data_IF_955480168324
#
_entry.id   IF_955480168324
#
_cell.length_a   1.000
_cell.length_b   1.000
_cell.length_c   1.000
_cell.angle_alpha   90.00
_cell.angle_beta   90.00
_cell.angle_gamma   90.00
#
_symmetry.space_group_name_H-M   'P 1'
#
loop_
_entity.id
_entity.type
_entity.pdbx_description
1 polymer ?
#
# COMPACT_ATOMS: atom_id res chain seq x y z
N UNK A 1 15.88 -7.42 -15.57
CA UNK A 1 14.86 -6.86 -15.57
C UNK A 1 14.35 -5.09 -15.94
N UNK A 2 14.16 -4.34 -16.56
CA UNK A 2 14.67 -2.69 -16.26
C UNK A 2 13.31 -2.73 -15.79
N UNK A 3 13.15 -1.65 -14.50
CA UNK A 3 11.73 -1.45 -13.94
C UNK A 3 10.75 -0.69 -14.56
N UNK A 4 11.05 0.05 -15.93
CA UNK A 4 10.15 0.47 -16.52
C UNK A 4 8.94 -0.55 -17.03
N UNK A 5 9.92 -2.32 -17.15
CA UNK A 5 9.06 -3.15 -18.33
C UNK A 5 7.89 -3.52 -17.07
N UNK A 6 8.50 -3.70 -15.93
CA UNK A 6 8.08 -4.15 -14.86
C UNK A 6 6.55 -2.89 -14.40
N UNK A 7 6.82 -1.89 -14.47
CA UNK A 7 5.86 -0.98 -14.33
C UNK A 7 4.74 -0.84 -15.06
N UNK A 8 5.16 -1.48 -16.51
CA UNK A 8 3.81 -1.10 -17.67
C UNK A 8 3.35 -2.68 -17.20
N UNK A 9 3.78 -3.23 -16.87
CA UNK A 9 2.72 -4.94 -16.79
C UNK A 9 1.97 -4.63 -15.84
N UNK A 10 1.93 -3.99 -14.50
CA UNK A 10 1.60 -4.26 -12.93
C UNK A 10 0.89 -2.58 -12.77
N UNK A 11 1.38 -1.73 -13.33
CA UNK A 11 0.65 -0.32 -12.86
C UNK A 11 0.21 0.13 -14.18
N UNK A 12 -0.63 -0.69 -15.17
CA UNK A 12 -1.68 -0.43 -16.11
C UNK A 12 -2.98 0.16 -15.33
N UNK A 13 -2.69 1.12 -15.24
CA UNK A 13 -4.15 1.93 -14.60
C UNK A 13 -5.18 2.36 -15.68
N UNK A 14 -6.34 1.28 -16.73
CA UNK A 14 -7.23 2.72 -16.98
C UNK A 14 -7.39 3.79 -16.91
N UNK A 15 -7.04 4.89 -16.65
CA UNK A 15 -7.75 6.28 -16.29
C UNK A 15 -8.28 6.73 -17.58
N UNK A 16 -9.70 6.87 -16.36
CA UNK A 16 -10.66 8.13 -17.07
C UNK A 16 -10.23 9.23 -16.95
N UNK A 17 -10.37 10.26 -17.74
CA UNK A 17 -10.28 11.77 -17.88
C UNK A 17 -10.55 12.27 -16.78
N UNK A 18 -10.59 11.93 -15.79
CA UNK A 18 -10.79 12.44 -14.55
C UNK A 18 -9.69 12.10 -13.42
N UNK A 19 -8.89 10.98 -13.80
CA UNK A 19 -8.17 10.26 -13.05
C UNK A 19 -6.35 10.41 -13.77
N UNK A 20 -6.01 10.37 -12.37
CA UNK A 20 -4.37 10.46 -12.78
C UNK A 20 -3.61 8.60 -12.58
N UNK A 21 -2.94 8.45 -13.05
CA UNK A 21 -2.13 7.80 -12.34
C UNK A 21 -0.48 7.63 -12.46
N UNK A 22 0.23 7.32 -11.15
CA UNK A 22 2.02 7.51 -10.67
C UNK A 22 2.46 6.42 -10.26
N UNK A 23 3.77 5.99 -10.82
CA UNK A 23 4.35 5.09 -10.38
C UNK A 23 5.64 5.85 -9.56
N UNK A 24 6.41 5.19 -8.55
CA UNK A 24 7.11 5.24 -7.90
C UNK A 24 8.29 4.49 -7.59
N UNK A 25 9.38 4.27 -7.78
CA UNK A 25 10.32 2.79 -7.33
C UNK A 25 11.31 3.89 -6.03
N UNK A 26 11.88 2.69 -5.46
CA UNK A 26 12.86 3.26 -4.51
C UNK A 26 13.27 1.74 -4.30
N UNK A 27 14.87 2.05 -4.53
CA UNK A 27 15.82 1.21 -4.30
C UNK A 27 16.13 1.19 -2.59
N UNK A 28 15.92 0.08 -2.52
CA UNK A 28 16.28 0.01 -0.49
C UNK A 28 17.46 -1.37 -0.74
N UNK A 29 18.70 -1.17 0.02
CA UNK A 29 20.01 -1.90 0.25
C UNK A 29 19.30 -2.54 1.16
N UNK A 30 18.40 -3.76 0.97
CA UNK A 30 18.07 -4.87 2.24
C UNK A 30 17.47 -5.82 0.95
N UNK A 31 17.73 -6.89 1.88
CA UNK A 31 16.68 -8.17 1.50
C UNK A 31 15.48 -7.84 1.53
N UNK A 32 14.26 -8.55 0.82
CA UNK A 32 13.62 -8.00 -0.18
C UNK A 32 12.53 -8.74 1.31
N UNK A 33 12.67 -9.72 1.67
CA UNK A 33 11.98 -10.91 2.67
C UNK A 33 11.84 -9.54 4.00
N UNK A 34 13.10 -9.12 4.43
CA UNK A 34 13.07 -8.01 5.09
C UNK A 34 12.45 -7.08 5.09
N UNK A 35 12.22 -6.47 4.17
CA UNK A 35 11.14 -5.42 3.56
C UNK A 35 9.92 -5.28 3.34
N UNK A 36 9.53 -6.64 2.80
CA UNK A 36 8.24 -7.13 2.65
C UNK A 36 7.42 -7.64 3.93
N UNK A 37 8.24 -8.41 4.80
CA UNK A 37 7.80 -8.35 6.25
C UNK A 37 7.27 -6.73 6.77
N UNK A 38 7.94 -5.64 6.58
CA UNK A 38 7.41 -4.37 6.98
C UNK A 38 5.78 -3.85 6.16
N UNK A 39 6.41 -4.35 4.46
CA UNK A 39 5.31 -3.41 4.12
C UNK A 39 4.15 -4.62 3.76
N UNK A 40 3.99 -5.74 4.52
CA UNK A 40 2.61 -6.43 4.30
C UNK A 40 2.16 -5.80 5.35
N UNK A 41 2.44 -5.44 6.21
CA UNK A 41 1.58 -4.76 7.32
C UNK A 41 0.33 -3.78 7.18
N UNK A 42 -0.55 -4.11 7.24
CA UNK A 42 -1.57 -3.59 6.36
C UNK A 42 -2.03 -3.15 8.20
N UNK A 43 -2.27 -4.01 9.10
CA UNK A 43 -2.58 -2.88 10.28
C UNK A 43 -1.77 -1.94 11.08
N UNK A 44 0.10 -2.29 10.81
CA UNK A 44 0.68 -1.01 11.35
C UNK A 44 1.68 -0.44 10.22
N UNK A 45 0.90 0.85 9.40
CA UNK A 45 1.21 1.52 8.49
C UNK A 45 2.30 2.66 9.11
N UNK A 46 2.24 2.95 10.23
CA UNK A 46 3.10 3.94 10.60
C UNK A 46 4.91 3.72 11.08
N UNK A 47 5.03 2.23 10.96
CA UNK A 47 6.47 1.79 10.95
C UNK A 47 7.46 1.94 9.76
N UNK A 48 6.14 1.93 8.36
CA UNK A 48 6.92 2.41 7.25
C UNK A 48 6.48 3.91 6.23
N UNK A 49 5.36 4.75 6.94
CA UNK A 49 4.97 5.82 6.08
C UNK A 49 5.42 6.73 7.27
N UNK A 50 5.95 7.51 6.88
CA UNK A 50 6.36 8.63 7.90
C UNK A 50 5.20 9.86 8.58
N UNK A 51 4.18 9.79 7.18
CA UNK A 51 2.93 10.94 7.68
C UNK A 51 1.89 10.02 8.64
N UNK A 52 2.18 8.75 8.60
CA UNK A 52 0.79 8.43 9.41
C UNK A 52 1.46 8.61 10.74
N UNK A 53 0.13 9.20 11.95
CA UNK A 53 -0.21 8.81 13.39
C UNK A 53 -0.50 7.92 14.18
N UNK A 54 -1.71 7.10 13.70
CA UNK A 54 -2.12 6.14 13.84
C UNK A 54 -3.19 5.74 12.77
N UNK A 55 -3.39 4.31 13.36
CA UNK A 55 -3.89 3.16 12.65
C UNK A 55 -5.10 2.78 13.47
N UNK A 56 -6.09 2.27 13.01
CA UNK A 56 -6.76 1.19 13.42
C UNK A 56 -7.38 0.41 12.92
N UNK A 57 -7.52 -0.89 12.92
CA UNK A 57 -8.75 -1.80 11.85
C UNK A 57 -9.94 -1.69 12.62
N UNK A 58 -10.92 -1.42 11.23
CA UNK A 58 -11.79 -1.66 11.72
C UNK A 58 -12.48 -2.74 11.64
N UNK A 59 -13.45 -3.23 12.39
CA UNK A 59 -14.09 -4.56 12.96
C UNK A 59 -14.75 -5.51 11.67
N UNK A 60 -15.08 -5.02 10.83
CA UNK A 60 -15.63 -5.19 9.39
C UNK A 60 -14.40 -6.19 8.26
N UNK A 61 -14.15 -7.37 8.96
CA UNK A 61 -13.70 -8.28 8.56
C UNK A 61 -13.15 -9.40 9.16
N UNK A 62 -13.79 -9.91 10.29
CA UNK A 62 -13.10 -10.58 11.17
C UNK A 62 -13.83 -11.99 10.65
N UNK A 63 -13.26 -12.42 9.90
CA UNK A 63 -13.56 -14.09 9.68
C UNK A 63 -13.09 -14.55 11.52
N UNK A 64 -12.99 -15.61 11.61
CA UNK A 64 -12.72 -16.21 13.08
C UNK A 64 -11.18 -16.10 12.68
N UNK A 65 -10.72 -15.52 13.85
CA UNK A 65 -9.33 -14.65 14.41
C UNK A 65 -9.20 -13.16 13.85
N UNK A 66 -8.24 -13.12 14.51
CA UNK A 66 -7.49 -11.62 15.08
C UNK A 66 -6.64 -11.72 13.79
N UNK A 67 -6.65 -12.16 12.88
CA UNK A 67 -5.66 -11.98 11.40
C UNK A 67 -6.34 -11.45 10.08
N UNK A 68 -5.10 -10.42 10.15
CA UNK A 68 -5.50 -9.46 8.91
C UNK A 68 -5.82 -10.64 7.34
N UNK A 69 -7.02 -9.87 6.93
CA UNK A 69 -7.47 -11.04 5.70
C UNK A 69 -8.01 -9.69 4.16
N UNK A 70 -8.09 -10.22 3.08
CA UNK A 70 -8.35 -9.53 1.79
C UNK A 70 -10.13 -9.19 2.34
N UNK A 71 -10.33 -7.93 2.17
CA UNK A 71 -11.34 -6.88 2.51
C UNK A 71 -11.61 -5.91 3.48
N UNK A 72 -10.24 -6.29 4.70
CA UNK A 72 -10.25 -6.26 5.75
C UNK A 72 -10.13 -4.42 5.80
N UNK A 73 -10.48 -3.37 6.39
CA UNK A 73 -10.43 -2.32 6.72
C UNK A 73 -9.76 -1.43 7.99
N UNK A 74 -8.78 -0.41 7.38
CA UNK A 74 -7.96 0.39 8.23
C UNK A 74 -8.91 1.89 7.92
N UNK A 75 -8.45 2.73 9.80
CA UNK A 75 -9.01 3.94 9.01
C UNK A 75 -7.17 4.53 9.59
N UNK A 76 -6.89 5.01 8.68
CA UNK A 76 -5.53 5.98 9.19
C UNK A 76 -5.51 7.29 9.54
N UNK A 77 -4.72 7.49 10.29
CA UNK A 77 -4.53 9.05 10.48
C UNK A 77 -3.50 9.27 9.82
N UNK A 78 -3.04 10.70 9.61
CA UNK A 78 -2.27 11.29 8.86
C UNK A 78 -1.78 12.72 9.88
N UNK A 79 -0.61 12.93 10.10
CA UNK A 79 0.17 13.88 10.84
C UNK A 79 0.12 14.90 9.42
N UNK A 80 -0.92 15.70 9.15
CA UNK A 80 -1.15 17.22 8.25
C UNK A 80 -0.93 17.96 9.06
N UNK A 81 -0.57 19.16 8.70
CA UNK A 81 -1.06 20.83 9.56
C UNK A 81 -2.15 20.77 8.64
N UNK A 82 -2.91 20.14 8.40
CA UNK A 82 -3.99 21.02 7.55
C UNK A 82 -5.83 19.72 7.83
N UNK A 83 -6.80 20.22 7.60
CA UNK A 83 -7.94 20.08 8.29
C UNK A 83 -8.23 18.55 7.39
N UNK A 84 -8.44 18.18 6.87
CA UNK A 84 -7.79 16.27 6.61
C UNK A 84 -6.96 15.65 7.05
N UNK A 85 -7.77 14.40 7.85
CA UNK A 85 -6.39 14.27 8.53
C UNK A 85 -6.78 12.28 8.44
N UNK A 86 -7.65 11.72 8.00
CA UNK A 86 -8.55 10.68 8.36
C UNK A 86 -8.34 10.24 6.59
N UNK A 87 -8.26 8.45 6.35
CA UNK A 87 -8.22 8.10 5.42
C UNK A 87 -9.41 6.63 6.03
N UNK A 88 -9.80 5.96 5.01
CA UNK A 88 -10.60 4.69 5.19
C UNK A 88 -9.93 4.19 4.31
N UNK A 89 -9.18 2.98 4.45
CA UNK A 89 -8.68 2.32 3.10
C UNK A 89 -8.65 0.43 3.56
N UNK A 90 -9.19 -0.33 2.33
CA UNK A 90 -9.67 -1.38 2.14
C UNK A 90 -8.25 -2.29 1.70
N UNK A 91 -7.83 -3.32 2.20
CA UNK A 91 -7.32 -4.26 1.32
C UNK A 91 -7.98 -5.20 0.31
N UNK A 92 -6.88 -4.83 -0.85
CA UNK A 92 -7.71 -5.79 -1.95
C UNK A 92 -6.89 -6.78 -2.64
N UNK A 93 -5.35 -6.67 -1.90
CA UNK A 93 -4.52 -7.71 -2.96
C UNK A 93 -3.20 -8.06 -1.27
N UNK A 94 -3.03 -8.73 -1.21
CA UNK A 94 -1.72 -9.38 -0.25
C UNK A 94 -1.25 -10.24 -1.05
N UNK A 95 -0.56 -10.57 -1.68
CA UNK A 95 0.49 -11.58 -2.76
C UNK A 95 2.06 -11.76 -1.42
N UNK A 96 2.03 -12.78 -0.80
CA UNK A 96 3.68 -13.06 -0.55
C UNK A 96 4.23 -13.67 -1.13
N UNK A 97 4.09 -13.93 -2.05
CA UNK A 97 4.84 -14.83 -2.81
C UNK A 97 5.51 -13.48 -4.07
N UNK A 98 4.71 -12.89 -4.52
CA UNK A 98 5.16 -11.67 -5.38
C UNK A 98 5.64 -10.57 -4.95
N UNK A 99 5.38 -10.61 -3.55
CA UNK A 99 5.22 -9.19 -2.78
C UNK A 99 4.89 -8.42 -2.97
N UNK A 100 3.28 -8.01 -3.00
CA UNK A 100 2.50 -7.62 -3.89
C UNK A 100 0.86 -7.39 -2.92
N UNK A 101 1.04 -5.71 -2.21
CA UNK A 101 0.13 -5.17 -1.59
C UNK A 101 -0.76 -4.38 -1.87
N UNK A 102 -1.89 -4.61 -2.17
CA UNK A 102 -3.27 -4.01 -2.73
C UNK A 102 -3.84 -2.78 -2.12
N UNK A 103 -3.94 -1.75 -2.38
CA UNK A 103 -5.12 -1.17 -1.11
C UNK A 103 -5.74 0.28 -1.85
N UNK A 104 -7.30 -0.11 -1.26
CA UNK A 104 -7.86 0.99 -1.73
C UNK A 104 -8.53 1.95 -0.99
N UNK A 105 -8.24 3.20 -1.50
CA UNK A 105 -8.99 4.20 -0.41
C UNK A 105 -10.51 4.17 -1.17
N UNK A 106 -11.47 4.16 0.47
CA UNK A 106 -12.81 3.92 0.27
C UNK A 106 -13.51 4.93 1.04
N UNK A 107 -12.80 5.74 1.73
CA UNK A 107 -13.47 6.77 2.47
C UNK A 107 -12.20 7.96 2.93
N UNK A 108 -12.81 8.85 4.27
CA UNK A 108 -12.24 9.72 4.33
C UNK A 108 -12.61 11.09 4.49
N UNK A 109 -12.26 12.29 5.34
CA UNK A 109 -12.56 13.37 5.16
C UNK A 109 -11.38 14.77 4.31
N UNK A 110 -10.53 13.63 3.69
CA UNK A 110 -10.09 13.86 2.60
C UNK A 110 -10.54 14.60 0.86
N UNK A 111 -10.24 15.01 -0.18
CA UNK A 111 -10.43 15.24 -1.19
C UNK A 111 -10.45 14.22 -1.78
N UNK A 112 -9.67 13.64 -1.70
CA UNK A 112 -9.76 12.10 -2.79
C UNK A 112 -10.64 11.45 -2.49
N UNK A 113 -11.36 11.38 -3.98
CA UNK A 113 -12.44 10.35 -3.45
C UNK A 113 -12.61 8.79 -4.17
N UNK A 114 -10.95 8.81 -4.70
CA UNK A 114 -10.89 7.38 -5.16
C UNK A 114 -8.95 7.35 -5.50
N UNK A 115 -8.79 6.43 -4.62
CA UNK A 115 -6.99 6.54 -4.88
C UNK A 115 -7.25 4.75 -4.72
N UNK A 116 -6.38 4.27 -5.78
CA UNK A 116 -5.73 2.91 -5.52
C UNK A 116 -4.08 2.75 -5.69
N UNK A 117 -3.69 2.58 -4.50
CA UNK A 117 -2.19 2.03 -4.17
C UNK A 117 -2.15 0.74 -4.25
N UNK A 118 -0.67 0.37 -5.20
CA UNK A 118 0.05 -0.91 -5.27
C UNK A 118 1.67 -1.12 -4.50
N UNK A 119 1.56 -1.66 -3.35
CA UNK A 119 3.05 -1.41 -3.31
C UNK A 119 3.64 -2.65 -3.18
N UNK A 120 4.85 -2.79 -4.58
CA UNK A 120 5.10 -4.05 -4.36
C UNK A 120 6.93 -3.58 -4.69
N UNK A 121 7.48 -4.47 -3.77
CA UNK A 121 9.12 -4.64 -3.57
C UNK A 121 9.56 -5.61 -4.13
N UNK A 122 10.80 -5.09 -4.98
CA UNK A 122 11.00 -5.98 -6.01
C UNK A 122 12.73 -5.85 -5.88
N UNK A 123 12.68 -7.47 -5.61
CA UNK A 123 14.42 -7.90 -5.78
C UNK A 123 15.16 -7.49 -7.39
N UNK A 124 16.13 -6.10 -6.91
CA UNK A 124 17.11 -6.10 -7.90
C UNK A 124 18.35 -7.20 -7.07
N UNK A 125 18.49 -8.30 -7.40
CA UNK A 125 19.60 -8.82 -7.20
C UNK A 125 20.61 -8.36 -7.64
N UNK A 126 21.73 -8.01 -6.98
CA UNK A 126 23.14 -7.52 -7.49
C UNK A 126 23.74 -8.98 -7.73
N UNK A 127 23.54 -9.46 -8.75
CA UNK A 127 24.82 -10.51 -9.05
C UNK A 127 25.98 -10.20 -8.61
N UNK A 128 27.06 -10.80 -8.61
CA UNK A 128 28.53 -10.27 -8.15
C UNK A 128 29.34 -9.97 -9.14
N UNK A 129 29.85 -9.32 -9.89
CA UNK A 129 31.50 -9.41 -9.68
C UNK A 129 32.38 -8.84 -8.16
#
# INVERSE_FOLDING_TARGET
MEAADYIRRHHRHTTDHKQCASAVVKHIKAPVDIVWSLVRRFDEPEKYKPFVSRCRMCAAGAGDGDAVSIGSVREVKVKSGLPATTSTERLELLDDKEHILGIKIVGGDHRLKSRRYWKEDHLQGVGHL
#
